data_IF_099902109003
#
_entry.id   IF_099902109003
#
_cell.length_a   1.000
_cell.length_b   1.000
_cell.length_c   1.000
_cell.angle_alpha   90.00
_cell.angle_beta   90.00
_cell.angle_gamma   90.00
#
_symmetry.space_group_name_H-M   'P 1'
#
loop_
_entity.id
_entity.type
_entity.pdbx_description
1 polymer ?
#
# COMPACT_ATOMS: atom_id res chain seq x y z
N UNK A 1 14.39 17.18 -4.60
CA UNK A 1 13.16 18.79 -4.48
C UNK A 1 12.81 18.53 -2.95
N UNK A 2 12.91 19.37 -2.08
CA UNK A 2 12.47 19.39 -0.62
C UNK A 2 10.79 19.79 -0.54
N UNK A 3 9.87 19.10 -0.11
CA UNK A 3 8.81 19.73 -0.53
C UNK A 3 8.45 20.72 0.62
N UNK A 4 7.67 22.03 0.17
CA UNK A 4 7.55 22.77 1.39
C UNK A 4 6.78 22.21 2.52
N UNK A 5 7.37 22.90 3.93
CA UNK A 5 6.72 22.37 5.16
C UNK A 5 6.78 20.97 5.60
N UNK A 6 8.11 20.39 4.73
CA UNK A 6 8.86 18.74 5.31
C UNK A 6 9.61 19.66 6.26
N UNK A 7 9.86 18.69 7.02
CA UNK A 7 11.42 18.56 7.95
C UNK A 7 12.38 18.69 7.31
N UNK A 8 13.46 19.67 7.08
CA UNK A 8 14.98 19.30 6.93
C UNK A 8 15.75 18.58 7.60
N UNK A 9 16.21 17.62 6.94
CA UNK A 9 17.62 16.34 6.99
C UNK A 9 17.61 15.11 6.38
N UNK A 10 18.39 14.22 7.02
CA UNK A 10 18.47 12.91 6.24
C UNK A 10 17.00 12.38 6.58
N UNK A 11 16.29 11.86 4.85
CA UNK A 11 15.11 10.59 4.79
C UNK A 11 15.40 9.62 4.42
N UNK A 12 14.65 8.92 5.18
CA UNK A 12 14.68 7.07 4.61
C UNK A 12 13.41 6.88 4.33
N UNK A 13 12.90 6.33 3.53
CA UNK A 13 11.80 5.65 3.41
C UNK A 13 11.32 4.03 3.57
N UNK A 14 10.37 4.13 4.08
CA UNK A 14 9.75 2.48 4.96
C UNK A 14 8.89 2.04 3.76
N UNK A 15 9.16 0.81 3.35
CA UNK A 15 8.29 0.11 2.25
C UNK A 15 7.58 -1.00 3.41
N UNK A 16 6.29 -0.76 3.45
CA UNK A 16 5.93 -1.92 3.94
C UNK A 16 4.85 -2.65 3.55
N UNK A 17 4.89 -4.24 3.62
CA UNK A 17 3.71 -5.09 3.02
C UNK A 17 2.97 -5.46 4.10
N UNK A 18 1.30 -5.84 4.14
CA UNK A 18 0.94 -5.75 5.11
C UNK A 18 -0.37 -6.52 4.42
N UNK A 19 -0.64 -7.57 5.05
CA UNK A 19 -2.18 -8.67 5.09
C UNK A 19 -2.89 -7.93 4.68
N UNK A 20 -3.66 -7.88 3.58
CA UNK A 20 -5.17 -7.45 3.04
C UNK A 20 -6.33 -7.95 4.28
N UNK A 21 -5.99 -9.51 4.68
CA UNK A 21 -7.02 -10.54 5.36
C UNK A 21 -7.03 -10.43 6.90
N UNK A 22 -5.46 -10.22 7.68
CA UNK A 22 -5.53 -9.68 9.57
C UNK A 22 -5.17 -8.48 9.53
N UNK A 23 -4.57 -7.72 8.27
CA UNK A 23 -3.78 -6.39 8.86
C UNK A 23 -2.50 -6.67 9.17
N UNK A 24 -1.89 -7.88 9.41
CA UNK A 24 -0.61 -7.93 9.96
C UNK A 24 0.74 -7.13 8.63
N UNK A 25 1.43 -6.68 9.43
CA UNK A 25 2.69 -6.31 8.68
C UNK A 25 3.44 -7.70 8.28
N UNK A 26 3.79 -8.04 7.02
CA UNK A 26 4.21 -9.11 6.61
C UNK A 26 6.07 -8.73 6.39
N UNK A 27 6.26 -7.67 5.76
CA UNK A 27 7.62 -6.83 5.53
C UNK A 27 7.82 -5.64 5.58
N UNK A 28 9.16 -5.03 6.42
CA UNK A 28 9.74 -3.91 6.16
C UNK A 28 10.92 -3.43 5.50
N UNK A 29 10.69 -2.72 4.80
CA UNK A 29 12.19 -2.69 4.09
C UNK A 29 12.45 -0.77 3.70
N UNK A 30 13.82 -0.31 4.54
CA UNK A 30 14.11 0.75 4.62
C UNK A 30 15.02 1.03 3.02
N UNK A 31 14.35 1.90 2.52
CA UNK A 31 15.75 2.94 1.70
C UNK A 31 16.19 4.24 1.65
N UNK A 32 17.15 4.52 1.57
CA UNK A 32 17.34 6.53 1.52
C UNK A 32 16.25 7.07 0.78
N UNK A 33 16.53 8.44 1.35
CA UNK A 33 15.36 9.19 0.81
C UNK A 33 14.85 9.32 -0.60
N UNK A 34 16.26 9.44 -1.34
CA UNK A 34 16.74 9.51 -2.75
C UNK A 34 16.00 8.07 -3.67
N UNK A 35 16.04 7.28 -3.28
CA UNK A 35 14.97 6.27 -4.15
C UNK A 35 13.64 5.77 -4.29
N UNK A 36 13.22 5.78 -5.36
CA UNK A 36 11.99 5.56 -6.06
C UNK A 36 11.57 4.50 -5.47
N UNK A 37 10.25 4.87 -4.26
CA UNK A 37 9.18 3.73 -4.20
C UNK A 37 9.26 2.35 -5.02
N UNK A 38 8.89 2.85 -6.30
CA UNK A 38 9.06 1.42 -7.55
C UNK A 38 10.26 0.52 -7.67
N UNK A 39 11.12 0.99 -7.30
CA UNK A 39 12.87 0.24 -7.40
C UNK A 39 13.07 -0.93 -6.63
N UNK A 40 12.67 -0.59 -4.80
CA UNK A 40 12.60 -2.37 -4.73
C UNK A 40 10.94 -2.61 -4.80
N UNK A 41 10.49 -2.77 -4.80
CA UNK A 41 9.32 -3.26 -4.92
C UNK A 41 9.10 -5.16 -5.34
N UNK A 42 9.63 -5.13 -6.42
CA UNK A 42 9.88 -6.46 -7.07
C UNK A 42 10.29 -7.27 -6.44
N UNK A 43 11.66 -6.99 -5.73
CA UNK A 43 12.16 -7.57 -5.05
C UNK A 43 11.65 -7.97 -4.02
N UNK A 44 10.99 -7.24 -2.75
CA UNK A 44 10.38 -7.39 -1.50
C UNK A 44 9.06 -8.16 -1.78
N UNK A 45 8.51 -7.99 -3.46
CA UNK A 45 7.41 -9.26 -3.42
C UNK A 45 8.21 -10.69 -3.67
N UNK A 46 9.14 -10.72 -4.24
CA UNK A 46 9.93 -12.11 -4.65
C UNK A 46 10.00 -12.49 -3.32
N UNK A 47 10.51 -11.85 -2.52
CA UNK A 47 10.97 -12.08 -0.89
C UNK A 47 9.78 -13.09 -0.12
N UNK A 48 8.74 -12.23 -0.50
CA UNK A 48 7.85 -12.45 0.52
C UNK A 48 6.62 -13.96 -0.27
N UNK A 49 7.03 -14.16 -1.88
CA UNK A 49 6.72 -15.34 -2.04
C UNK A 49 6.97 -16.46 -1.68
N UNK A 50 8.65 -16.23 -1.81
CA UNK A 50 9.36 -17.07 -1.59
C UNK A 50 9.36 -18.18 0.20
N UNK A 51 9.65 -16.72 0.95
CA UNK A 51 9.64 -17.03 2.32
C UNK A 51 8.84 -17.36 2.61
N UNK A 52 7.47 -17.40 2.46
CA UNK A 52 6.53 -17.32 3.29
C UNK A 52 4.89 -18.02 2.39
N UNK A 53 5.72 -18.51 1.20
CA UNK A 53 4.45 -19.19 0.16
C UNK A 53 3.78 -18.41 -0.07
N UNK A 54 3.57 -17.44 0.15
CA UNK A 54 2.16 -16.64 -0.31
C UNK A 54 1.72 -16.56 -1.73
N UNK A 55 0.70 -16.67 -1.85
CA UNK A 55 0.04 -16.75 -3.19
C UNK A 55 -1.38 -15.65 -3.55
N UNK A 56 -1.26 -14.33 -3.34
CA UNK A 56 -2.06 -13.56 -3.57
C UNK A 56 -2.76 -13.05 -4.60
N UNK A 57 -3.85 -13.24 -4.42
CA UNK A 57 -4.79 -13.22 -5.60
C UNK A 57 -4.68 -11.12 -6.13
N UNK A 58 -4.41 -10.36 -5.58
CA UNK A 58 -3.52 -9.35 -5.82
C UNK A 58 -3.12 -8.41 -4.94
N UNK A 59 -2.69 -7.44 -5.31
CA UNK A 59 -1.86 -6.16 -4.69
C UNK A 59 -2.31 -5.15 -4.46
N UNK A 60 -2.69 -3.99 -3.49
CA UNK A 60 -3.10 -2.97 -3.42
C UNK A 60 -1.73 -1.80 -3.36
N UNK A 61 -1.35 -1.29 -4.66
CA UNK A 61 -0.40 -0.04 -3.99
C UNK A 61 -0.66 1.12 -4.75
N UNK A 62 0.09 2.23 -4.16
CA UNK A 62 -0.14 3.24 -4.29
C UNK A 62 0.33 3.97 -5.72
N UNK A 63 -0.33 5.21 -5.25
CA UNK A 63 0.20 5.46 -7.15
C UNK A 63 1.71 6.28 -7.58
N UNK A 64 3.02 5.76 -6.05
CA UNK A 64 3.96 5.61 -7.27
C UNK A 64 4.50 4.62 -7.40
N UNK A 65 3.85 3.42 -7.26
CA UNK A 65 4.19 2.52 -7.89
C UNK A 65 3.00 1.91 -9.14
N UNK A 66 2.70 2.78 -9.80
CA UNK A 66 1.84 2.85 -11.64
C UNK A 66 2.87 2.91 -12.32
N UNK A 67 3.66 1.94 -12.56
CA UNK A 67 4.80 1.90 -13.39
C UNK A 67 4.66 0.77 -14.69
N UNK A 68 4.62 0.50 -15.95
CA UNK A 68 4.71 0.11 -16.96
C UNK A 68 5.63 -1.71 -16.59
N UNK A 69 6.83 -1.26 -15.99
CA UNK A 69 7.53 -2.80 -15.71
C UNK A 69 6.65 -3.14 -14.32
N UNK A 70 6.17 -2.90 -13.61
CA UNK A 70 5.39 -3.52 -12.53
C UNK A 70 4.20 -3.51 -12.87
N UNK A 71 3.22 -3.40 -13.55
CA UNK A 71 2.24 -3.64 -13.92
C UNK A 71 1.92 -4.87 -14.91
N UNK A 72 3.69 -4.94 -15.75
CA UNK A 72 3.81 -6.39 -16.97
C UNK A 72 3.98 -7.35 -15.23
N UNK A 73 4.88 -7.43 -14.71
CA UNK A 73 5.94 -8.24 -13.91
C UNK A 73 4.74 -8.66 -13.12
N UNK A 74 3.70 -7.93 -12.58
CA UNK A 74 2.46 -8.84 -11.56
C UNK A 74 0.96 -9.32 -12.69
N UNK A 75 1.52 -9.27 -13.45
CA UNK A 75 0.56 -10.02 -14.45
C UNK A 75 1.08 -11.02 -15.47
N UNK A 76 2.10 -10.79 -15.58
CA UNK A 76 3.10 -12.29 -15.63
C UNK A 76 3.05 -12.97 -14.70
N UNK A 77 3.34 -12.81 -13.02
CA UNK A 77 3.00 -13.57 -11.72
C UNK A 77 1.30 -13.94 -11.72
N UNK A 78 0.76 -14.02 -12.42
CA UNK A 78 -0.97 -13.59 -12.31
C UNK A 78 -1.61 -13.12 -10.75
N UNK A 79 -0.83 -12.21 -10.77
CA UNK A 79 -1.31 -11.34 -9.47
C UNK A 79 -2.23 -9.96 -10.17
N UNK A 80 -3.01 -9.73 -9.49
CA UNK A 80 -4.08 -9.09 -9.82
C UNK A 80 -3.42 -7.31 -9.53
N UNK A 81 -2.90 -6.14 -10.16
CA UNK A 81 -2.51 -4.80 -9.44
C UNK A 81 -3.79 -4.00 -9.39
N UNK A 82 -4.01 -3.63 -8.59
CA UNK A 82 -4.93 -2.96 -7.74
C UNK A 82 -4.10 -1.35 -7.16
N UNK A 83 -3.60 -0.89 -8.30
CA UNK A 83 -2.58 0.63 -8.41
C UNK A 83 -3.36 1.69 -7.97
N UNK A 84 -2.62 2.70 -6.96
CA UNK A 84 -3.65 4.25 -7.30
C UNK A 84 -2.49 5.07 -8.94
N UNK A 85 -3.36 5.83 -9.22
CA UNK A 85 -2.74 6.91 -10.43
C UNK A 85 -3.18 8.53 -10.19
N UNK A 86 -2.05 8.71 -10.59
CA UNK A 86 -2.04 10.45 -10.79
C UNK A 86 -2.43 10.85 -12.31
N UNK A 87 -3.45 11.62 -12.28
CA UNK A 87 -3.47 12.06 -13.69
C UNK A 87 -2.52 13.34 -13.68
N UNK A 88 -1.49 13.10 -14.68
CA UNK A 88 -0.78 13.76 -14.95
C UNK A 88 -1.50 15.38 -15.76
N UNK A 89 -1.44 16.71 -15.65
CA UNK A 89 -1.70 17.69 -16.07
C UNK A 89 -0.84 18.54 -17.05
N UNK A 90 -1.44 18.83 -18.49
CA UNK A 90 -0.37 19.21 -19.04
C UNK A 90 0.22 20.93 -18.50
N UNK A 91 1.52 20.83 -18.70
CA UNK A 91 2.11 22.67 -18.31
C UNK A 91 1.27 23.63 -19.26
N UNK A 92 1.02 24.56 -18.53
CA UNK A 92 0.17 26.06 -19.10
C UNK A 92 0.71 26.53 -19.64
N UNK A 93 1.62 26.63 -20.04
CA UNK A 93 2.62 27.61 -21.52
C UNK A 93 2.78 26.66 -22.50
N UNK A 94 3.36 25.92 -22.46
CA UNK A 94 3.19 24.49 -23.54
C UNK A 94 1.81 24.50 -24.28
N UNK A 95 1.05 24.70 -23.40
CA UNK A 95 -0.27 24.81 -23.71
C UNK A 95 -0.80 25.46 -24.77
N UNK A 96 -0.38 26.75 -24.67
CA UNK A 96 -1.52 27.91 -25.34
C UNK A 96 -1.41 27.76 -27.42
N UNK A 97 -0.64 26.93 -27.97
CA UNK A 97 -0.83 26.87 -29.39
C UNK A 97 -1.03 26.01 -30.38
N UNK A 98 -1.67 24.58 -30.15
CA UNK A 98 -1.87 23.48 -30.81
C UNK A 98 -3.43 24.02 -31.99
N UNK A 99 -3.55 23.15 -32.67
CA UNK A 99 -5.31 23.32 -33.18
C UNK A 99 -6.51 22.71 -32.73
N UNK A 100 -5.91 21.37 -32.61
CA UNK A 100 -6.83 20.51 -31.39
C UNK A 100 -6.25 21.13 -29.68
N UNK A 101 -5.29 21.89 -29.92
CA UNK A 101 -5.52 23.05 -28.31
C UNK A 101 -6.04 22.44 -27.39
N UNK A 102 -7.41 22.99 -28.38
CA UNK A 102 -8.85 23.22 -27.83
C UNK A 102 -9.26 21.61 -27.16
N UNK A 103 -8.60 20.77 -27.46
CA UNK A 103 -9.19 19.47 -27.61
C UNK A 103 -8.15 18.20 -26.88
N UNK A 104 -7.19 18.72 -27.50
CA UNK A 104 -5.89 17.77 -27.16
C UNK A 104 -4.70 17.53 -26.33
N UNK A 105 -3.85 18.25 -27.09
CA UNK A 105 -2.18 19.14 -26.88
C UNK A 105 -1.72 20.44 -27.34
N UNK A 106 -0.31 20.48 -27.09
CA UNK A 106 -0.29 22.04 -26.82
C UNK A 106 0.86 22.28 -27.57
N UNK A 107 1.86 21.80 -28.64
CA UNK A 107 3.33 21.52 -29.05
C UNK A 107 3.66 22.86 -30.19
N UNK A 108 4.78 23.21 -30.10
CA UNK A 108 5.23 24.05 -31.61
C UNK A 108 5.61 23.04 -32.40
N UNK A 109 5.40 21.69 -32.70
CA UNK A 109 5.58 21.05 -34.08
C UNK A 109 4.47 20.46 -34.66
N UNK A 110 2.88 20.62 -33.75
CA UNK A 110 1.88 20.18 -34.46
C UNK A 110 1.97 18.79 -34.68
N UNK A 111 2.93 18.19 -34.31
CA UNK A 111 2.76 16.34 -34.28
C UNK A 111 2.19 15.98 -32.50
N UNK A 112 1.32 15.38 -32.34
CA UNK A 112 0.93 14.19 -31.06
C UNK A 112 1.74 13.06 -30.76
N UNK A 113 2.94 13.21 -30.63
CA UNK A 113 3.68 12.03 -30.65
C UNK A 113 3.38 11.22 -29.26
N UNK A 114 2.00 10.28 -29.08
CA UNK A 114 2.12 9.70 -28.17
C UNK A 114 3.13 8.38 -28.05
N UNK A 115 4.08 8.56 -27.19
CA UNK A 115 5.42 7.54 -26.57
C UNK A 115 4.07 6.26 -25.70
N UNK A 116 4.01 5.39 -26.19
CA UNK A 116 3.42 3.96 -25.34
C UNK A 116 4.65 3.69 -24.81
N UNK A 117 4.66 2.66 -24.05
CA UNK A 117 5.61 1.72 -23.23
C UNK A 117 5.24 0.78 -24.19
N UNK A 118 6.03 -0.15 -23.92
CA UNK A 118 6.00 -1.75 -24.76
C UNK A 118 5.07 -2.31 -24.40
N UNK A 119 4.83 -1.83 -22.72
CA UNK A 119 3.71 -2.65 -21.72
C UNK A 119 2.32 -2.18 -21.36
N UNK A 120 2.25 -0.55 -22.19
CA UNK A 120 0.83 0.11 -21.84
C UNK A 120 -0.23 -0.87 -22.02
N UNK A 121 -0.12 -1.97 -22.99
CA UNK A 121 -1.52 -2.47 -22.63
C UNK A 121 -1.64 -3.61 -21.41
N UNK A 122 -0.55 -3.39 -20.49
CA UNK A 122 -0.51 -4.19 -19.22
C UNK A 122 -1.04 -2.79 -17.72
N UNK A 123 -0.43 -1.77 -18.51
CA UNK A 123 -1.11 -0.84 -17.23
C UNK A 123 -2.61 -0.64 -17.83
N UNK A 124 -3.09 -0.25 -18.76
CA UNK A 124 -4.48 -0.50 -19.50
C UNK A 124 -5.25 -1.42 -18.82
N UNK A 125 -4.89 -3.02 -18.82
CA UNK A 125 -5.10 -3.96 -17.93
C UNK A 125 -5.52 -3.73 -16.55
N UNK A 126 -4.35 -3.22 -16.08
CA UNK A 126 -4.45 -2.86 -14.62
C UNK A 126 -5.27 -2.06 -14.42
N UNK A 127 -5.31 -0.63 -15.05
CA UNK A 127 -6.76 0.37 -15.05
C UNK A 127 -7.62 -0.11 -14.99
N UNK A 128 -8.26 -1.14 -15.88
CA UNK A 128 -9.36 -2.31 -15.58
C UNK A 128 -9.95 -3.12 -14.50
N UNK A 129 -8.68 -3.47 -14.06
CA UNK A 129 -8.60 -4.37 -12.94
C UNK A 129 -9.08 -3.38 -11.70
N UNK A 130 -8.64 -2.20 -11.58
CA UNK A 130 -8.70 -1.29 -10.52
C UNK A 130 -10.10 -0.62 -10.66
N UNK A 131 -10.71 -0.44 -11.80
CA UNK A 131 -12.18 0.45 -12.27
C UNK A 131 -13.49 -1.06 -11.88
N UNK A 132 -12.64 -2.18 -11.40
CA UNK A 132 -13.98 -3.22 -11.81
C UNK A 132 -14.38 -3.20 -9.98
N UNK A 133 -15.68 -3.97 -9.79
CA UNK A 133 -16.36 -4.00 -8.71
C UNK A 133 -15.16 -4.61 -7.53
N UNK A 134 -14.23 -5.65 -7.49
CA UNK A 134 -13.49 -6.12 -6.74
C UNK A 134 -12.45 -4.90 -6.42
N UNK A 135 -11.91 -4.71 -7.50
CA UNK A 135 -10.70 -4.16 -7.07
C UNK A 135 -10.54 -2.51 -6.37
N UNK A 136 -12.21 -1.93 -7.12
CA UNK A 136 -12.43 -0.62 -5.99
C UNK A 136 -12.98 -1.20 -4.85
N UNK A 137 -13.07 -2.32 -4.17
CA UNK A 137 -13.23 -2.84 -2.84
C UNK A 137 -12.18 -3.07 -2.00
N UNK A 138 -11.53 -3.53 -2.80
CA UNK A 138 -9.95 -3.84 -2.06
C UNK A 138 -9.09 -2.54 -2.25
N UNK A 139 -9.05 -1.97 -3.21
CA UNK A 139 -8.62 0.05 -2.97
C UNK A 139 -9.25 0.26 -1.78
N UNK A 140 -10.41 0.64 -1.50
CA UNK A 140 -10.97 1.33 -0.11
C UNK A 140 -10.62 0.53 1.08
N UNK A 141 -10.43 -0.92 1.01
CA UNK A 141 -9.15 -1.26 2.05
C UNK A 141 -7.93 -0.87 2.93
N UNK A 142 -7.43 -0.11 1.62
CA UNK A 142 -6.33 0.51 2.13
C UNK A 142 -5.96 1.40 3.25
N UNK A 143 -7.25 2.15 3.27
CA UNK A 143 -7.34 3.18 4.22
C UNK A 143 -7.19 2.54 5.63
N UNK A 144 -7.60 1.36 6.12
CA UNK A 144 -7.71 0.86 6.75
C UNK A 144 -6.92 -0.28 7.40
N UNK A 145 -5.89 -0.92 6.36
CA UNK A 145 -4.69 -1.95 6.36
C UNK A 145 -3.22 -0.69 6.37
N UNK A 146 -3.29 -0.16 5.35
CA UNK A 146 -2.00 0.35 4.94
C UNK A 146 -2.05 2.09 5.44
N UNK A 147 -2.73 2.90 5.07
CA UNK A 147 -2.83 4.62 5.80
C UNK A 147 -2.75 4.28 7.60
N UNK A 148 -3.48 3.64 8.28
CA UNK A 148 -3.70 3.03 9.41
C UNK A 148 -2.46 2.60 10.13
N UNK A 149 -1.20 2.00 9.23
CA UNK A 149 -0.33 1.52 10.14
C UNK A 149 0.50 2.57 10.26
N UNK A 150 0.68 3.05 8.47
CA UNK A 150 1.42 4.26 9.04
C UNK A 150 1.62 5.50 10.07
N UNK A 151 0.05 5.72 9.81
CA UNK A 151 -0.06 6.84 11.05
C UNK A 151 -0.14 6.40 12.00
N UNK A 152 -0.16 5.49 12.82
CA UNK A 152 0.18 4.49 14.05
C UNK A 152 2.22 4.63 13.94
N UNK A 153 2.69 4.34 12.89
CA UNK A 153 3.82 4.72 12.75
C UNK A 153 4.50 5.69 12.99
N UNK A 154 3.87 6.69 12.65
CA UNK A 154 3.96 8.31 12.52
C UNK A 154 3.90 8.87 14.14
N UNK A 155 2.91 8.31 15.00
CA UNK A 155 2.35 9.11 15.87
C UNK A 155 2.52 8.26 16.87
N UNK A 156 2.83 6.73 16.58
CA UNK A 156 2.94 6.34 18.25
C UNK A 156 4.64 5.98 17.97
N UNK A 157 5.35 5.53 17.19
CA UNK A 157 6.77 5.33 16.61
C UNK A 157 7.73 5.73 16.57
N UNK A 158 7.65 7.44 16.34
CA UNK A 158 8.17 8.38 15.82
C UNK A 158 9.13 8.58 14.63
N UNK A 159 8.02 7.65 13.72
CA UNK A 159 8.60 7.81 11.93
C UNK A 159 8.79 8.63 11.24
N UNK A 160 8.01 10.07 12.52
CA UNK A 160 7.64 11.29 11.71
C UNK A 160 9.61 11.81 10.92
N UNK A 161 10.50 11.55 11.99
CA UNK A 161 11.99 12.10 11.60
C UNK A 161 12.53 11.02 11.97
N UNK A 162 13.80 10.98 11.52
CA UNK A 162 15.04 10.01 11.77
C UNK A 162 15.63 9.78 12.47
N UNK A 163 15.28 8.54 13.95
CA UNK A 163 16.20 8.94 15.02
C UNK A 163 17.68 8.48 14.73
N UNK A 164 17.71 7.79 14.22
CA UNK A 164 18.96 6.94 13.74
C UNK A 164 19.71 7.35 12.63
N UNK A 165 20.91 7.51 13.04
CA UNK A 165 22.55 8.10 11.66
C UNK A 165 22.48 6.25 11.26
N UNK A 166 21.95 6.25 9.84
CA UNK A 166 22.33 4.61 9.67
C UNK A 166 20.97 3.72 9.15
N UNK A 167 21.10 3.36 7.36
CA UNK A 167 20.18 2.68 7.56
C UNK A 167 19.73 1.40 7.91
N UNK A 168 20.78 0.50 8.82
CA UNK A 168 20.64 0.08 9.21
C UNK A 168 20.05 -0.41 10.46
N UNK A 169 20.07 0.82 11.45
CA UNK A 169 19.90 1.28 12.23
C UNK A 169 17.81 1.99 12.43
N UNK A 170 17.93 2.38 11.37
CA UNK A 170 17.05 2.74 10.92
C UNK A 170 15.85 1.71 10.43
N UNK A 171 16.16 0.44 9.93
CA UNK A 171 15.64 -0.82 9.36
C UNK A 171 15.75 -1.83 10.43
N UNK A 172 16.34 -1.67 11.75
CA UNK A 172 16.26 -2.26 13.64
C UNK A 172 14.71 -1.46 13.95
N UNK A 173 14.58 -0.24 13.78
CA UNK A 173 13.61 0.96 14.61
C UNK A 173 11.92 0.19 13.56
N UNK A 174 12.58 0.19 12.30
CA UNK A 174 11.30 -0.23 11.31
C UNK A 174 10.77 -1.34 11.69
N UNK A 175 11.24 -2.68 12.07
CA UNK A 175 11.46 -3.81 12.60
C UNK A 175 10.63 -4.09 14.15
N UNK A 176 11.17 -3.18 14.67
CA UNK A 176 10.85 -3.51 15.79
C UNK A 176 9.32 -2.53 15.91
N UNK A 177 8.75 -1.24 15.33
CA UNK A 177 7.47 -0.96 14.98
C UNK A 177 6.96 -1.75 14.60
N UNK A 178 7.28 -2.42 13.47
CA UNK A 178 6.50 -3.50 12.77
C UNK A 178 5.97 -4.55 13.83
N UNK A 179 6.65 -5.37 14.64
CA UNK A 179 6.51 -6.38 15.77
C UNK A 179 5.60 -5.37 16.27
N UNK A 180 5.57 -4.72 16.96
CA UNK A 180 5.07 -4.24 18.39
C UNK A 180 3.62 -3.66 17.85
N UNK A 181 3.20 -3.32 16.39
CA UNK A 181 2.05 -3.23 15.96
C UNK A 181 1.04 -4.85 15.64
N UNK A 182 1.93 -5.45 15.25
CA UNK A 182 1.04 -6.82 15.09
C UNK A 182 1.00 -7.48 16.00
N UNK A 183 2.12 -7.18 17.51
CA UNK A 183 1.40 -7.66 18.63
C UNK A 183 0.48 -7.30 18.98
N UNK A 184 -0.13 -5.60 19.21
CA UNK A 184 -0.70 -4.95 19.78
C UNK A 184 -2.17 -5.25 18.48
N UNK A 185 -2.18 -5.84 17.27
CA UNK A 185 -3.29 -6.35 16.31
C UNK A 185 -3.47 -7.76 16.62
N UNK A 186 -2.65 -8.63 17.32
CA UNK A 186 -3.24 -9.82 17.42
C UNK A 186 -4.11 -9.91 18.93
N UNK A 187 -3.55 -9.04 19.61
CA UNK A 187 -3.50 -9.19 21.18
C UNK A 187 -4.90 -8.30 21.52
N UNK A 188 -5.67 -7.47 20.62
CA UNK A 188 -6.87 -7.15 20.40
C UNK A 188 -7.99 -8.06 19.51
N UNK A 189 -7.18 -8.93 18.97
CA UNK A 189 -7.97 -9.58 18.03
C UNK A 189 -8.31 -10.69 18.56
N UNK A 190 -7.51 -11.49 20.02
CA UNK A 190 -7.69 -12.29 20.68
C UNK A 190 -8.29 -11.83 21.96
N UNK A 191 -8.24 -10.56 22.38
CA UNK A 191 -9.18 -10.55 23.40
C UNK A 191 -10.52 -10.17 22.81
N UNK A 192 -10.71 -9.70 21.53
CA UNK A 192 -12.12 -9.64 21.19
C UNK A 192 -12.96 -11.11 20.87
N UNK A 193 -11.96 -11.85 20.46
CA UNK A 193 -12.76 -13.84 20.45
C UNK A 193 -12.74 -13.95 21.75
N UNK A 194 -11.59 -13.50 22.80
CA UNK A 194 -12.03 -14.41 24.32
C UNK A 194 -13.60 -13.55 24.67
N UNK A 195 -13.55 -12.26 24.27
CA UNK A 195 -14.93 -11.87 25.02
C UNK A 195 -15.86 -12.26 24.33
N UNK A 196 -16.25 -12.38 23.10
CA UNK A 196 -17.40 -13.22 22.49
C UNK A 196 -17.43 -14.20 22.30
N UNK A 197 -16.30 -15.20 22.65
CA UNK A 197 -16.70 -16.67 23.58
C UNK A 197 -17.65 -16.36 24.77
N UNK A 198 -16.78 -15.99 25.35
CA UNK A 198 -17.45 -15.55 27.10
C UNK A 198 -19.14 -14.67 27.03
N UNK A 199 -19.38 -14.06 25.52
CA UNK A 199 -20.64 -13.49 25.71
C UNK A 199 -21.56 -14.81 25.15
N UNK A 200 -20.79 -15.54 24.24
CA UNK A 200 -21.71 -16.28 23.54
C UNK A 200 -22.39 -17.44 24.89
N UNK A 201 -20.86 -17.98 25.26
CA UNK A 201 -21.35 -19.06 26.76
C UNK A 201 -22.07 -18.19 27.66
N UNK A 202 -22.38 -17.13 28.10
CA UNK A 202 -23.53 -16.49 29.02
C UNK A 202 -24.53 -16.32 28.45
N UNK A 203 -24.90 -16.24 26.97
CA UNK A 203 -26.49 -16.65 26.07
C UNK A 203 -26.21 -17.49 26.49
N UNK A 204 -25.96 -18.92 26.26
CA UNK A 204 -25.95 -20.25 26.28
C UNK A 204 -27.05 -20.44 27.79
N UNK A 205 -25.79 -20.52 28.66
CA UNK A 205 -26.14 -20.47 30.13
C UNK A 205 -27.23 -19.70 30.57
N UNK A 206 -27.95 -18.08 30.04
CA UNK A 206 -28.79 -17.41 30.13
C UNK A 206 -29.79 -18.44 29.93
N UNK A 207 -29.71 -18.93 28.64
CA UNK A 207 -31.29 -19.20 27.88
C UNK A 207 -31.45 -20.80 28.70
N UNK A 208 -30.63 -21.20 29.28
CA UNK A 208 -30.45 -22.89 29.68
C UNK A 208 -30.77 -22.67 31.30
N UNK A 209 -32.06 -21.73 31.92
CA UNK A 209 -32.50 -21.97 33.39
C UNK A 209 -32.92 -23.52 32.96
N UNK A 210 -32.35 -24.54 33.71
CA UNK A 210 -32.51 -25.61 34.38
C UNK A 210 -32.73 -25.26 36.21
N UNK A 211 -34.10 -25.26 36.16
CA UNK A 211 -34.25 -25.12 37.83
C UNK A 211 -34.25 -26.54 38.30
N UNK A 212 -33.24 -26.57 39.16
CA UNK A 212 -33.24 -27.77 39.50
C UNK A 212 -33.98 -27.65 40.98
N UNK A 213 -35.07 -27.99 40.92
CA UNK A 213 -35.95 -28.38 42.31
C UNK A 213 -35.50 -29.40 43.17
N UNK A 214 -35.27 -29.03 44.62
CA UNK A 214 -34.89 -30.31 45.58
C UNK A 214 -36.09 -30.54 45.70
#
# INVERSE_FOLDING_TARGET
MHREGKPKGVFYLDHRTIDGKHNLITDTYVTAGNIHDSRPYMARLKRLLERFGFNPVGVGLDAGYFTAPICYLLLAEQIYPVLGYRHHHCDVATCKVCPLLSQCTQSKNTQKVITHHIWEADKEKANEIRLSQWGKKVYARRKETIERSFADAKQHHGHRYARFRRRTQVQMQCLLAATVQNIKKIAIKLFLLRFLGYFLIYLIKSKLKILFMV
#
